data_IF_974370984811
#
_entry.id   IF_974370984811
#
_cell.length_a   1.000
_cell.length_b   1.000
_cell.length_c   1.000
_cell.angle_alpha   90.00
_cell.angle_beta   90.00
_cell.angle_gamma   90.00
#
_symmetry.space_group_name_H-M   'P 1'
#
loop_
_entity.id
_entity.type
_entity.pdbx_description
1 polymer ?
#
# COMPACT_ATOMS: atom_id res chain seq x y z
N UNK A 1 -77.53 -8.03 -10.96
CA UNK A 1 -78.32 -6.71 -10.93
C UNK A 1 -77.34 -5.94 -10.68
N UNK A 2 -77.51 -4.74 -11.26
CA UNK A 2 -76.47 -3.47 -11.17
C UNK A 2 -76.04 -2.80 -9.63
N UNK A 3 -75.12 -1.66 -9.32
CA UNK A 3 -74.58 -1.02 -10.19
C UNK A 3 -73.73 0.17 -8.74
N UNK A 4 -72.42 0.13 -9.41
CA UNK A 4 -72.06 1.83 -8.90
C UNK A 4 -72.66 2.79 -7.91
N UNK A 5 -71.52 2.62 -6.96
CA UNK A 5 -71.32 4.37 -6.71
C UNK A 5 -70.16 4.51 -5.92
N UNK A 6 -69.08 5.11 -6.17
CA UNK A 6 -67.85 6.07 -5.43
C UNK A 6 -68.81 7.06 -4.31
N UNK A 7 -67.68 7.27 -3.14
CA UNK A 7 -67.54 8.77 -2.34
C UNK A 7 -66.62 8.70 -1.52
N UNK A 8 -65.33 9.23 -1.87
CA UNK A 8 -64.71 9.81 -1.08
C UNK A 8 -64.42 9.31 0.03
N UNK A 9 -62.59 8.72 0.40
CA UNK A 9 -62.36 8.77 2.45
C UNK A 9 -61.18 9.87 2.27
N UNK A 10 -61.88 10.71 3.45
CA UNK A 10 -60.75 11.68 4.29
C UNK A 10 -59.89 10.90 5.19
N UNK A 11 -59.06 10.93 4.99
CA UNK A 11 -57.94 10.46 5.95
C UNK A 11 -56.80 11.56 6.13
N UNK A 12 -56.84 11.94 7.62
CA UNK A 12 -55.90 12.80 8.57
C UNK A 12 -55.27 11.75 9.11
N UNK A 13 -54.10 11.97 8.74
CA UNK A 13 -53.02 11.21 8.88
C UNK A 13 -52.04 12.36 10.04
N UNK A 14 -52.20 12.50 11.01
CA UNK A 14 -51.07 13.81 11.98
C UNK A 14 -49.90 13.26 11.82
N UNK A 15 -48.79 13.52 11.22
CA UNK A 15 -47.53 13.76 11.01
C UNK A 15 -46.60 13.83 12.61
N UNK A 16 -46.48 12.64 13.58
CA UNK A 16 -45.45 12.67 14.01
C UNK A 16 -43.64 12.70 14.08
N UNK A 17 -43.30 13.96 13.62
CA UNK A 17 -41.76 14.38 13.22
C UNK A 17 -41.22 13.84 14.94
N UNK A 18 -40.34 12.91 15.08
CA UNK A 18 -39.33 12.42 15.74
C UNK A 18 -38.01 13.17 15.51
N UNK A 19 -37.84 14.58 15.50
CA UNK A 19 -36.50 15.30 15.78
C UNK A 19 -35.55 14.44 16.16
N UNK A 20 -34.72 13.99 15.69
CA UNK A 20 -33.10 13.62 16.20
C UNK A 20 -31.93 14.74 15.94
N UNK A 21 -31.67 14.73 17.34
CA UNK A 21 -30.43 16.22 17.05
C UNK A 21 -29.52 15.97 16.45
N UNK A 22 -29.24 16.50 15.21
CA UNK A 22 -28.75 17.12 14.66
C UNK A 22 -26.64 17.21 15.16
N UNK A 23 -26.23 15.82 15.11
CA UNK A 23 -24.71 15.99 15.15
C UNK A 23 -23.60 17.11 14.94
N UNK A 24 -23.63 18.69 14.95
CA UNK A 24 -22.86 19.24 14.26
C UNK A 24 -21.22 18.73 14.40
N UNK A 25 -20.85 17.97 13.28
CA UNK A 25 -19.26 17.66 12.65
C UNK A 25 -18.48 18.70 12.53
N UNK A 26 -17.57 19.46 13.72
CA UNK A 26 -16.46 20.19 13.24
C UNK A 26 -15.92 20.02 12.07
N UNK A 27 -15.41 20.87 11.19
CA UNK A 27 -14.24 20.85 10.19
C UNK A 27 -13.27 20.75 10.28
N UNK A 28 -12.26 19.84 10.25
CA UNK A 28 -10.74 20.02 10.42
C UNK A 28 -10.37 20.46 9.14
N UNK A 29 -9.60 21.51 8.91
CA UNK A 29 -9.59 21.92 7.65
C UNK A 29 -8.00 21.44 8.21
N UNK A 30 -6.78 20.82 7.35
CA UNK A 30 -5.75 20.63 7.07
C UNK A 30 -4.84 21.94 6.50
N UNK A 31 -4.53 23.02 7.54
CA UNK A 31 -3.14 23.64 6.97
C UNK A 31 -2.08 23.61 7.08
N UNK A 32 -1.67 23.74 5.76
CA UNK A 32 -0.29 23.64 5.38
C UNK A 32 0.48 24.90 6.13
N UNK A 33 1.78 25.10 6.40
CA UNK A 33 2.33 26.32 6.77
C UNK A 33 2.87 26.93 5.13
N UNK A 34 2.98 28.64 4.84
CA UNK A 34 3.42 28.94 3.64
C UNK A 34 4.68 28.66 3.44
N UNK A 35 4.95 27.97 2.85
CA UNK A 35 6.27 28.42 2.23
C UNK A 35 6.29 29.20 1.17
N UNK A 36 6.43 30.41 1.02
CA UNK A 36 6.53 31.32 -0.33
C UNK A 36 7.72 31.87 -0.40
N UNK A 37 8.67 30.74 -1.58
CA UNK A 37 9.89 30.63 -2.30
C UNK A 37 9.17 30.87 -3.81
N UNK A 38 9.43 32.14 -4.24
CA UNK A 38 9.61 32.21 -5.35
C UNK A 38 10.68 31.57 -6.57
N UNK A 39 10.26 30.83 -7.34
CA UNK A 39 10.51 30.50 -7.93
C UNK A 39 10.61 31.37 -9.25
N UNK A 40 11.83 31.76 -9.85
CA UNK A 40 11.92 32.79 -11.31
C UNK A 40 11.98 31.85 -12.27
N UNK A 41 10.92 32.66 -12.93
CA UNK A 41 10.67 31.70 -14.45
C UNK A 41 12.00 32.40 -16.11
N UNK A 42 12.40 31.14 -16.49
CA UNK A 42 13.63 31.06 -17.33
C UNK A 42 13.09 32.06 -18.67
N UNK A 43 13.83 32.87 -18.85
CA UNK A 43 13.45 34.03 -19.62
C UNK A 43 14.61 33.69 -21.05
N UNK A 44 14.14 33.52 -21.94
CA UNK A 44 14.87 33.39 -23.07
C UNK A 44 15.62 34.44 -23.73
N UNK A 45 17.21 34.38 -23.62
CA UNK A 45 18.00 34.99 -24.52
C UNK A 45 19.05 34.27 -25.38
N UNK A 46 19.22 34.90 -26.83
CA UNK A 46 19.64 34.27 -27.68
C UNK A 46 20.95 34.85 -27.96
N UNK A 47 22.02 34.33 -28.46
CA UNK A 47 23.45 34.34 -28.47
C UNK A 47 23.65 35.55 -29.08
N UNK A 48 24.53 36.22 -28.69
CA UNK A 48 25.33 37.35 -29.50
C UNK A 48 26.73 37.93 -28.85
N UNK A 49 27.79 37.36 -30.14
CA UNK A 49 29.29 37.78 -30.03
C UNK A 49 29.81 38.08 -29.40
N UNK A 50 31.13 37.06 -29.72
CA UNK A 50 32.35 37.51 -29.44
C UNK A 50 33.00 38.70 -29.36
N UNK A 51 33.84 39.12 -28.17
CA UNK A 51 34.73 40.50 -28.72
C UNK A 51 36.20 39.95 -27.77
N UNK A 52 37.44 39.76 -28.06
CA UNK A 52 38.54 39.28 -28.06
C UNK A 52 39.51 40.56 -27.78
N UNK A 53 39.94 41.22 -26.37
CA UNK A 53 41.35 41.43 -26.16
C UNK A 53 41.62 41.62 -24.44
N UNK A 54 43.08 41.78 -24.29
CA UNK A 54 43.37 41.85 -22.89
C UNK A 54 44.11 41.05 -22.30
N UNK A 55 45.66 40.25 -22.93
CA UNK A 55 46.73 39.70 -21.85
C UNK A 55 46.94 40.78 -20.70
N UNK A 56 47.28 39.67 -19.76
CA UNK A 56 48.80 39.88 -18.78
C UNK A 56 49.27 38.83 -18.51
N UNK A 57 50.51 38.12 -18.59
CA UNK A 57 50.64 37.11 -17.63
C UNK A 57 51.66 37.16 -16.76
N UNK A 58 51.32 36.21 -15.75
CA UNK A 58 52.43 36.39 -15.01
C UNK A 58 51.95 35.57 -13.64
N UNK A 59 52.26 34.03 -13.82
CA UNK A 59 53.05 33.03 -12.60
C UNK A 59 53.68 31.60 -13.11
N UNK A 60 54.63 31.61 -13.50
CA UNK A 60 55.56 30.46 -13.79
C UNK A 60 55.43 29.80 -12.25
N UNK A 61 55.48 28.23 -12.34
CA UNK A 61 55.55 27.38 -12.04
C UNK A 61 55.31 26.83 -10.35
N UNK A 62 54.65 25.68 -10.27
CA UNK A 62 54.98 24.70 -9.76
C UNK A 62 54.28 23.17 -10.75
N UNK A 63 55.01 22.84 -11.08
CA UNK A 63 55.20 21.26 -11.88
C UNK A 63 55.45 19.80 -10.53
N UNK A 64 53.75 19.36 -10.09
CA UNK A 64 54.03 18.45 -9.62
C UNK A 64 52.69 17.91 -9.44
N UNK A 65 52.93 17.30 -10.45
CA UNK A 65 51.43 16.56 -10.83
C UNK A 65 51.44 15.04 -10.51
N UNK A 66 50.89 14.91 -8.78
CA UNK A 66 50.67 13.61 -7.87
C UNK A 66 49.87 13.42 -8.70
N UNK A 67 49.88 11.63 -9.59
CA UNK A 67 48.91 10.68 -10.40
C UNK A 67 47.19 11.03 -9.28
N UNK A 68 46.44 11.67 -10.64
CA UNK A 68 45.22 11.94 -10.07
C UNK A 68 44.50 10.54 -10.38
N UNK A 69 44.40 9.60 -8.87
CA UNK A 69 43.99 8.42 -9.04
C UNK A 69 42.72 8.80 -9.36
N UNK A 70 42.13 7.87 -10.39
CA UNK A 70 40.91 8.30 -10.93
C UNK A 70 40.26 7.13 -10.11
N UNK A 71 40.16 7.64 -8.70
CA UNK A 71 39.17 6.58 -8.13
C UNK A 71 37.98 6.90 -8.25
N UNK A 72 37.53 6.35 -9.17
CA UNK A 72 36.11 6.57 -9.53
C UNK A 72 35.48 5.36 -8.81
N UNK A 73 34.61 5.52 -7.51
CA UNK A 73 34.16 4.51 -6.89
C UNK A 73 33.45 3.21 -7.45
N UNK A 74 34.91 2.32 -7.17
CA UNK A 74 34.27 0.60 -7.60
C UNK A 74 32.96 0.49 -7.44
N UNK A 75 31.70 0.90 -8.51
CA UNK A 75 30.61 0.42 -8.37
C UNK A 75 29.92 -1.47 -7.34
N UNK A 76 30.34 -1.31 -5.99
CA UNK A 76 30.14 -2.45 -4.84
C UNK A 76 28.68 -3.14 -5.94
N UNK A 77 29.32 -4.58 -6.34
CA UNK A 77 28.20 -5.00 -7.31
C UNK A 77 27.25 -5.31 -6.45
N UNK A 78 25.63 -5.53 -6.09
CA UNK A 78 24.72 -5.56 -5.54
C UNK A 78 25.28 -7.14 -5.09
N UNK A 79 24.59 -7.86 -3.96
CA UNK A 79 24.59 -9.19 -3.86
C UNK A 79 23.46 -9.74 -4.66
N UNK A 80 23.49 -11.05 -5.08
CA UNK A 80 22.28 -11.80 -5.90
C UNK A 80 21.37 -11.76 -5.27
N UNK A 81 20.45 -11.67 -5.57
CA UNK A 81 18.77 -12.13 -5.32
C UNK A 81 18.54 -13.62 -4.85
N UNK A 82 18.26 -14.15 -3.46
CA UNK A 82 18.16 -15.40 -3.53
C UNK A 82 17.26 -16.47 -4.30
N UNK A 83 17.33 -17.19 -4.88
CA UNK A 83 16.37 -17.74 -5.91
C UNK A 83 16.42 -19.35 -5.51
N UNK A 84 15.47 -20.26 -4.82
CA UNK A 84 15.45 -21.37 -4.11
C UNK A 84 14.57 -21.92 -5.28
N UNK A 85 14.09 -23.45 -4.95
CA UNK A 85 13.65 -24.38 -6.22
C UNK A 85 12.06 -24.02 -5.55
N UNK A 86 11.18 -24.59 -5.96
CA UNK A 86 9.85 -24.76 -5.22
C UNK A 86 9.35 -25.61 -4.52
N UNK A 87 10.10 -26.47 -3.97
CA UNK A 87 9.97 -27.24 -3.08
C UNK A 87 10.57 -26.50 -1.69
N UNK A 88 11.69 -25.62 -2.07
CA UNK A 88 12.02 -24.76 -0.49
C UNK A 88 11.29 -23.88 -0.45
N UNK A 89 10.35 -23.30 -1.29
CA UNK A 89 10.12 -22.29 -1.49
C UNK A 89 8.24 -22.63 -0.31
N UNK A 90 8.43 -23.64 -1.12
CA UNK A 90 6.77 -24.60 -0.38
C UNK A 90 7.15 -24.59 1.32
N UNK A 91 8.24 -25.07 1.64
CA UNK A 91 8.83 -25.40 2.95
C UNK A 91 9.25 -23.90 3.68
N UNK A 92 9.21 -22.95 3.37
CA UNK A 92 9.32 -21.51 3.70
C UNK A 92 7.99 -20.96 3.81
N UNK A 93 7.31 -21.17 2.80
CA UNK A 93 5.65 -20.56 2.64
C UNK A 93 4.89 -21.27 4.13
N UNK A 94 5.19 -22.58 3.84
CA UNK A 94 4.54 -23.64 5.16
C UNK A 94 5.20 -23.30 6.82
N UNK A 95 6.61 -22.54 6.41
CA UNK A 95 7.12 -22.09 8.16
C UNK A 95 6.44 -20.51 8.04
N UNK A 96 6.05 -20.07 6.92
CA UNK A 96 6.19 -18.72 7.22
C UNK A 96 3.65 -18.84 7.29
N UNK A 97 3.13 -19.44 6.97
CA UNK A 97 2.01 -19.99 7.42
C UNK A 97 1.95 -20.11 9.00
N UNK A 98 3.08 -20.79 9.31
CA UNK A 98 2.63 -21.54 11.12
C UNK A 98 3.10 -20.09 11.98
N UNK A 99 3.90 -19.24 11.25
CA UNK A 99 4.61 -18.10 11.92
C UNK A 99 3.64 -17.16 12.13
N UNK A 100 3.05 -16.85 11.00
CA UNK A 100 1.92 -15.71 10.77
C UNK A 100 0.58 -16.15 11.81
N UNK A 101 0.27 -17.44 11.79
CA UNK A 101 -1.20 -17.45 12.76
C UNK A 101 -0.70 -17.32 14.51
N UNK A 102 0.83 -17.41 14.75
CA UNK A 102 0.82 -17.06 15.96
C UNK A 102 1.38 -15.43 16.33
N UNK A 103 1.99 -14.76 15.52
CA UNK A 103 2.14 -13.57 15.17
C UNK A 103 1.47 -12.37 14.61
N UNK A 104 0.56 -12.72 13.94
CA UNK A 104 -0.43 -12.04 13.29
C UNK A 104 -1.97 -12.23 14.24
N UNK A 105 -2.04 -11.82 15.56
CA UNK A 105 -3.19 -12.29 16.30
C UNK A 105 -4.68 -12.09 15.35
N UNK A 106 -4.58 -10.73 14.98
CA UNK A 106 -5.92 -10.62 13.53
C UNK A 106 -5.89 -11.17 12.51
N UNK A 107 -5.66 -12.35 11.91
CA UNK A 107 -5.63 -13.08 11.03
C UNK A 107 -6.85 -13.52 10.97
N UNK A 108 -7.25 -13.96 9.72
CA UNK A 108 -8.93 -14.44 9.32
C UNK A 108 -7.80 -15.36 8.77
N UNK A 109 -9.01 -16.41 9.03
CA UNK A 109 -9.11 -17.98 8.12
C UNK A 109 -9.40 -17.51 6.37
N UNK A 110 -8.48 -18.65 5.78
CA UNK A 110 -9.12 -18.50 4.07
C UNK A 110 -9.82 -19.73 4.23
N UNK A 111 -10.53 -19.69 3.47
CA UNK A 111 -11.48 -21.12 2.97
C UNK A 111 -10.75 -21.27 1.35
N UNK A 112 -10.56 -22.79 1.09
CA UNK A 112 -9.75 -23.46 0.31
C UNK A 112 -10.75 -22.79 -1.44
N UNK A 113 -12.18 -22.71 -1.26
CA UNK A 113 -12.42 -21.49 -2.16
C UNK A 113 -11.93 -20.38 -2.00
N UNK A 114 -11.69 -19.76 -1.42
CA UNK A 114 -11.05 -18.29 -1.21
C UNK A 114 -9.43 -18.54 -1.86
N UNK A 115 -8.91 -19.34 -1.41
CA UNK A 115 -7.10 -19.24 -1.86
C UNK A 115 -7.53 -19.17 -3.42
N UNK A 116 -8.29 -20.22 -3.96
CA UNK A 116 -8.31 -20.09 -5.27
C UNK A 116 -8.69 -18.67 -5.60
N UNK A 117 -9.39 -18.34 -5.46
CA UNK A 117 -10.31 -17.10 -6.03
C UNK A 117 -9.05 -15.65 -5.64
N UNK A 118 -8.71 -15.76 -4.39
CA UNK A 118 -7.32 -14.97 -4.52
C UNK A 118 -5.79 -15.06 -5.23
N UNK A 119 -5.57 -16.25 -5.38
CA UNK A 119 -4.87 -16.67 -6.45
C UNK A 119 -5.24 -16.72 -7.94
N UNK A 120 -6.69 -16.78 -8.68
CA UNK A 120 -6.88 -16.49 -9.56
C UNK A 120 -6.56 -14.57 -9.87
N UNK A 121 -7.34 -13.82 -8.79
CA UNK A 121 -7.54 -12.61 -9.10
C UNK A 121 -5.78 -12.00 -9.25
N UNK A 122 -4.72 -12.60 -8.21
CA UNK A 122 -3.51 -12.07 -8.22
C UNK A 122 -3.41 -12.39 -9.91
N UNK A 123 -2.97 -13.26 -10.55
CA UNK A 123 -2.63 -14.17 -11.37
C UNK A 123 -2.93 -13.17 -12.66
N UNK A 124 -4.12 -12.97 -12.71
CA UNK A 124 -4.79 -11.49 -13.89
C UNK A 124 -4.51 -10.71 -13.38
N UNK A 125 -3.88 -10.13 -12.14
CA UNK A 125 -3.23 -8.24 -12.43
C UNK A 125 -2.03 -8.46 -12.93
N UNK A 126 -1.14 -9.54 -12.21
CA UNK A 126 0.46 -8.99 -12.85
C UNK A 126 -0.19 -9.70 -14.29
N UNK A 127 -0.82 -10.35 -14.80
CA UNK A 127 -0.47 -10.18 -16.75
C UNK A 127 -0.97 -9.54 -16.94
N UNK A 128 -2.49 -8.41 -16.16
CA UNK A 128 -2.63 -7.27 -16.78
C UNK A 128 -1.35 -6.44 -16.86
N UNK A 129 -0.67 -6.54 -16.33
CA UNK A 129 0.48 -5.51 -15.70
C UNK A 129 2.01 -6.10 -16.30
N UNK A 130 1.73 -6.77 -17.18
CA UNK A 130 2.87 -7.43 -17.84
C UNK A 130 3.65 -7.69 -16.59
N UNK A 131 3.66 -7.78 -15.49
CA UNK A 131 4.43 -8.39 -14.34
C UNK A 131 4.96 -9.69 -14.59
N UNK A 132 6.19 -10.31 -15.09
CA UNK A 132 7.25 -11.20 -14.83
C UNK A 132 7.60 -11.81 -13.64
N UNK A 133 7.03 -13.23 -13.82
CA UNK A 133 7.13 -13.89 -12.32
C UNK A 133 8.72 -14.71 -12.47
N UNK A 134 9.56 -14.60 -11.94
CA UNK A 134 11.10 -15.12 -12.65
C UNK A 134 11.05 -16.20 -11.51
N UNK A 135 10.92 -15.98 -10.72
CA UNK A 135 10.93 -17.16 -9.03
C UNK A 135 9.86 -16.99 -7.82
N UNK A 136 10.18 -18.09 -7.53
CA UNK A 136 9.72 -17.70 -6.33
C UNK A 136 9.42 -17.08 -5.17
N UNK A 137 8.59 -16.15 -5.11
CA UNK A 137 8.23 -15.09 -4.22
C UNK A 137 6.87 -14.59 -3.87
N UNK A 138 6.95 -14.41 -2.22
CA UNK A 138 5.61 -13.85 -1.89
C UNK A 138 5.03 -12.03 -2.37
N UNK A 139 3.92 -12.42 -2.95
CA UNK A 139 3.09 -11.42 -3.02
C UNK A 139 2.38 -10.89 -1.91
N UNK A 140 2.03 -9.83 -1.64
CA UNK A 140 1.13 -9.20 -1.31
C UNK A 140 -0.16 -8.69 -1.77
N UNK A 141 -0.91 -9.38 -1.68
CA UNK A 141 -2.36 -9.20 -2.59
C UNK A 141 -3.64 -8.50 -2.02
N UNK A 142 -3.53 -7.15 -2.25
CA UNK A 142 -5.29 -6.21 -1.75
C UNK A 142 -6.04 -6.56 -2.55
N UNK A 143 -7.36 -6.64 -2.08
CA UNK A 143 -8.22 -6.36 -2.36
C UNK A 143 -8.85 -4.70 -1.87
N UNK A 144 -9.42 -4.03 -2.99
CA UNK A 144 -10.01 -2.57 -2.58
C UNK A 144 -10.97 -2.48 -2.51
N UNK A 145 -11.55 -3.15 -2.78
CA UNK A 145 -13.50 -3.97 -2.73
C UNK A 145 -13.63 -3.38 -1.92
N UNK A 146 -14.58 -2.03 -1.55
CA UNK A 146 -15.42 -1.68 -0.49
C UNK A 146 -16.39 -2.93 0.36
N UNK A 147 -16.25 -3.68 -0.65
CA UNK A 147 -17.12 -5.26 0.07
C UNK A 147 -16.48 -6.59 0.67
N UNK A 148 -14.84 -6.37 0.52
CA UNK A 148 -13.97 -6.87 1.29
C UNK A 148 -13.00 -6.52 1.25
N UNK A 149 -12.22 -5.46 1.25
CA UNK A 149 -11.12 -4.52 2.04
C UNK A 149 -10.56 -5.60 2.82
N UNK A 150 -9.51 -6.80 2.34
CA UNK A 150 -8.77 -7.60 2.30
C UNK A 150 -7.50 -7.84 2.01
N UNK A 151 -6.31 -8.39 2.80
CA UNK A 151 -4.99 -8.33 1.81
C UNK A 151 -4.75 -10.11 2.34
N UNK A 152 -4.40 -10.42 1.78
CA UNK A 152 -3.63 -12.08 1.18
C UNK A 152 -1.91 -12.12 1.06
N UNK A 153 -1.17 -12.99 1.77
CA UNK A 153 0.10 -13.30 1.04
C UNK A 153 -0.09 -14.28 0.57
N UNK A 154 0.74 -14.28 -0.57
CA UNK A 154 0.66 -15.39 -1.60
C UNK A 154 2.20 -16.10 -1.98
N UNK A 155 2.20 -17.15 -1.49
CA UNK A 155 3.44 -17.60 -2.69
C UNK A 155 3.01 -17.90 -3.70
N UNK A 156 4.03 -17.35 -4.68
CA UNK A 156 3.33 -17.18 -6.54
C UNK A 156 4.65 -18.16 -6.79
N UNK A 157 4.90 -18.95 -7.66
CA UNK A 157 5.48 -19.50 -8.51
C UNK A 157 5.60 -19.81 -9.99
N UNK A 158 6.70 -19.50 -10.93
CA UNK A 158 7.00 -19.48 -11.60
C UNK A 158 6.53 -19.97 -12.96
N UNK A 159 6.63 -21.37 -12.56
CA UNK A 159 6.43 -22.66 -13.35
C UNK A 159 5.29 -23.27 -12.88
N UNK A 160 4.44 -22.97 -12.01
CA UNK A 160 3.45 -23.56 -11.04
C UNK A 160 2.39 -23.33 -11.11
N UNK A 161 0.93 -23.30 -11.66
CA UNK A 161 -0.25 -22.80 -11.35
C UNK A 161 -0.57 -23.02 -10.12
N UNK A 162 -0.33 -23.74 -8.85
CA UNK A 162 -0.16 -24.25 -7.63
C UNK A 162 0.47 -23.42 -6.33
N UNK A 163 -0.33 -22.16 -6.34
CA UNK A 163 0.34 -20.99 -5.70
C UNK A 163 -0.53 -21.45 -4.71
N UNK A 164 -0.09 -20.66 -3.32
CA UNK A 164 -0.04 -20.80 -1.85
C UNK A 164 -0.71 -20.08 -1.18
N UNK A 165 -1.87 -19.72 -0.59
CA UNK A 165 -1.67 -18.55 0.32
C UNK A 165 -1.34 -18.69 1.90
N UNK A 166 -0.60 -18.05 2.23
CA UNK A 166 0.26 -17.60 3.87
C UNK A 166 -0.91 -17.07 4.71
N UNK A 167 -1.33 -16.28 4.91
CA UNK A 167 -1.48 -15.72 5.37
C UNK A 167 -2.94 -14.43 5.28
N UNK A 168 -4.01 -13.99 5.76
CA UNK A 168 -4.89 -13.09 5.64
C UNK A 168 -5.24 -11.85 6.37
N UNK A 169 -5.41 -10.82 6.48
CA UNK A 169 -5.97 -9.82 7.27
C UNK A 169 -6.93 -8.50 6.90
N UNK A 170 -7.67 -8.16 7.63
CA UNK A 170 -8.68 -6.99 6.80
C UNK A 170 -8.00 -5.87 7.10
N UNK A 171 -8.08 -4.86 5.75
CA UNK A 171 -7.34 -3.54 5.56
C UNK A 171 -8.05 -2.89 5.46
N UNK A 172 -7.38 -1.30 5.10
CA UNK A 172 -8.65 -0.31 4.35
C UNK A 172 -7.89 0.51 3.21
N UNK A 173 -8.60 0.80 2.57
CA UNK A 173 -7.90 1.56 1.73
C UNK A 173 -8.63 3.02 1.28
N UNK A 174 -8.22 3.60 0.27
CA UNK A 174 -8.55 4.56 0.20
C UNK A 174 -10.52 4.74 -0.46
N UNK A 175 -11.00 5.96 0.21
CA UNK A 175 -12.46 5.88 0.34
C UNK A 175 -13.08 7.22 -0.48
N UNK A 176 -14.27 7.32 -0.67
CA UNK A 176 -14.69 8.45 -1.78
C UNK A 176 -15.26 9.34 -0.91
N UNK A 177 -16.00 10.54 -1.06
CA UNK A 177 -16.91 11.29 -0.68
C UNK A 177 -16.50 12.74 0.64
N UNK A 178 -14.68 12.85 0.71
CA UNK A 178 -14.13 13.85 1.07
C UNK A 178 -13.73 14.84 0.42
N UNK A 179 -12.87 15.70 -0.01
CA UNK A 179 -11.79 16.55 -0.34
C UNK A 179 -10.52 15.65 0.15
N UNK A 180 -9.45 15.48 -1.10
CA UNK A 180 -8.58 14.85 -0.69
C UNK A 180 -8.41 13.59 -0.55
N UNK A 181 -9.85 12.75 -0.75
CA UNK A 181 -9.95 11.55 -0.77
C UNK A 181 -9.64 10.54 -1.82
N UNK A 182 -8.40 9.94 -2.07
CA UNK A 182 -8.35 8.99 -3.63
C UNK A 182 -8.72 8.05 -3.15
N UNK A 183 -9.32 7.03 -4.48
CA UNK A 183 -9.41 5.55 -4.40
C UNK A 183 -8.25 4.91 -4.65
N UNK A 184 -7.43 4.02 -3.78
CA UNK A 184 -6.01 3.39 -4.22
C UNK A 184 -6.51 2.78 -5.15
N UNK A 185 -5.52 3.32 -5.75
CA UNK A 185 -5.54 2.92 -7.70
C UNK A 185 -4.88 1.06 -7.75
N UNK A 186 -5.29 0.39 -8.60
CA UNK A 186 -5.22 -0.84 -8.99
C UNK A 186 -4.30 -1.25 -9.67
N UNK A 187 -3.37 -2.28 -9.91
CA UNK A 187 -2.22 -2.49 -10.70
C UNK A 187 -1.43 -3.15 -9.65
N UNK A 188 0.16 -3.63 -10.01
CA UNK A 188 1.62 -3.70 -9.51
C UNK A 188 2.45 -2.57 -8.73
N UNK A 189 2.37 -2.49 -7.78
CA UNK A 189 3.56 -1.51 -7.03
C UNK A 189 4.70 -2.06 -6.64
N UNK A 190 6.08 -2.20 -6.86
CA UNK A 190 7.24 -2.66 -6.61
C UNK A 190 7.62 -1.67 -5.58
N UNK A 191 8.50 -2.08 -4.36
CA UNK A 191 8.91 -1.53 -3.50
C UNK A 191 10.23 -1.74 -3.50
N UNK A 192 10.66 -1.21 -4.81
CA UNK A 192 12.20 -0.75 -5.53
C UNK A 192 13.03 -0.23 -4.70
N UNK A 193 14.27 -0.49 -4.77
CA UNK A 193 15.60 0.38 -4.19
C UNK A 193 15.95 1.63 -4.65
N UNK A 194 15.13 2.48 -5.16
CA UNK A 194 15.24 3.40 -6.34
C UNK A 194 14.90 4.78 -5.08
N UNK A 195 13.89 4.21 -4.41
CA UNK A 195 13.49 5.10 -3.06
C UNK A 195 13.08 4.43 -1.82
N UNK A 196 13.48 4.97 -0.90
CA UNK A 196 13.91 4.81 0.64
C UNK A 196 12.43 5.08 1.07
N UNK A 197 11.82 4.17 1.39
CA UNK A 197 10.68 4.05 2.72
C UNK A 197 11.36 4.85 3.88
N UNK A 198 10.51 4.45 4.97
CA UNK A 198 10.52 5.34 6.00
C UNK A 198 10.31 4.55 7.87
N UNK A 199 10.38 5.01 8.67
CA UNK A 199 9.76 4.51 9.98
C UNK A 199 9.05 5.26 10.95
N UNK A 200 8.01 4.75 11.20
CA UNK A 200 6.66 5.71 11.68
C UNK A 200 7.64 6.67 12.87
N UNK A 201 7.45 7.70 13.13
CA UNK A 201 7.92 8.77 14.06
C UNK A 201 6.58 8.28 15.63
N UNK A 202 5.56 7.78 14.99
CA UNK A 202 4.00 7.72 16.39
C UNK A 202 4.07 8.45 16.55
N UNK A 203 4.42 9.37 16.21
CA UNK A 203 3.47 11.47 16.42
C UNK A 203 1.97 11.49 16.46
N UNK A 204 1.45 11.44 17.29
CA UNK A 204 0.00 11.98 17.49
C UNK A 204 0.11 13.14 16.99
N UNK A 205 -1.77 13.12 16.08
CA UNK A 205 -2.46 14.72 15.56
C UNK A 205 -3.02 14.86 16.66
N UNK A 206 -3.94 16.07 16.37
CA UNK A 206 -4.60 17.00 16.97
C UNK A 206 -5.61 16.24 17.98
N UNK A 207 -5.76 15.05 16.76
CA UNK A 207 -6.87 13.85 17.52
C UNK A 207 -6.44 12.84 18.63
N UNK A 208 -5.46 13.32 18.64
CA UNK A 208 -4.31 11.93 19.65
C UNK A 208 -3.99 10.98 18.52
N UNK A 209 -4.35 10.75 17.51
CA UNK A 209 -4.25 9.65 16.42
C UNK A 209 -2.74 9.33 15.56
N UNK A 210 -1.90 7.88 16.13
CA UNK A 210 -1.18 8.10 15.48
C UNK A 210 -1.07 7.57 13.96
N UNK A 211 -1.31 8.05 12.82
CA UNK A 211 -2.00 8.34 11.89
C UNK A 211 -1.08 6.52 11.01
N UNK A 212 0.08 6.47 10.95
CA UNK A 212 1.14 5.91 10.32
C UNK A 212 1.36 4.30 11.36
N UNK A 213 0.88 4.25 12.61
CA UNK A 213 1.10 3.86 13.69
C UNK A 213 1.94 4.05 14.72
N UNK A 214 2.37 3.19 15.41
CA UNK A 214 3.38 3.26 16.74
C UNK A 214 4.64 3.59 16.42
N UNK A 215 5.57 4.36 17.13
CA UNK A 215 6.99 3.93 16.81
C UNK A 215 7.57 3.58 16.14
N UNK A 216 7.90 3.17 15.00
CA UNK A 216 8.90 1.78 14.30
C UNK A 216 8.38 1.54 13.58
N UNK A 217 7.22 1.62 13.21
CA UNK A 217 6.33 0.94 12.02
C UNK A 217 6.75 1.09 10.71
N UNK A 218 6.93 0.02 10.12
CA UNK A 218 7.24 0.35 8.59
C UNK A 218 6.16 0.90 7.77
N UNK A 219 6.64 1.72 7.34
CA UNK A 219 6.27 2.69 5.87
C UNK A 219 6.81 2.21 4.51
N UNK A 220 6.15 1.36 3.56
CA UNK A 220 6.42 0.78 2.13
C UNK A 220 6.09 2.19 1.52
N UNK A 221 6.89 2.66 0.71
CA UNK A 221 6.59 3.92 -0.34
C UNK A 221 6.57 3.13 -1.55
N UNK A 222 5.66 2.86 -2.16
CA UNK A 222 5.53 2.80 -3.49
C UNK A 222 5.20 3.88 -4.96
N UNK A 223 6.06 5.18 -4.25
CA UNK A 223 6.06 6.13 -5.74
C UNK A 223 4.85 6.58 -5.56
N UNK A 224 5.16 8.06 -6.65
CA UNK A 224 3.97 8.75 -7.22
C UNK A 224 3.27 7.87 -8.73
N UNK A 225 1.69 7.71 -7.62
CA UNK A 225 0.84 6.78 -8.80
C UNK A 225 -0.49 7.64 -9.35
N UNK A 226 -1.03 7.12 -10.16
CA UNK A 226 -2.31 7.98 -10.52
C UNK A 226 -2.91 7.44 -9.60
N UNK A 227 -4.06 8.21 -8.95
CA UNK A 227 -5.20 7.89 -8.47
C UNK A 227 -6.75 8.88 -8.77
N UNK A 228 -7.69 8.02 -8.63
CA UNK A 228 -9.17 9.10 -9.15
C UNK A 228 -9.27 9.81 -7.87
N UNK A 229 -9.67 11.00 -7.77
CA UNK A 229 -10.32 11.67 -6.88
C UNK A 229 -11.79 11.09 -6.40
N UNK A 230 -11.39 10.50 -5.55
CA UNK A 230 -12.54 9.70 -4.54
C UNK A 230 -13.83 10.67 -4.58
N UNK A 231 -13.72 12.04 -4.68
CA UNK A 231 -14.19 13.57 -4.45
C UNK A 231 -15.05 13.72 -5.20
N UNK A 232 -14.59 13.60 -6.42
CA UNK A 232 -15.25 14.22 -7.89
C UNK A 232 -16.13 13.29 -8.56
N UNK A 233 -17.18 13.60 -8.99
CA UNK A 233 -17.68 12.52 -10.03
C UNK A 233 -17.59 12.35 -11.16
N UNK A 234 -16.74 13.44 -11.56
CA UNK A 234 -15.50 13.10 -12.87
C UNK A 234 -14.65 11.56 -13.43
N UNK A 235 -14.60 11.64 -11.87
CA UNK A 235 -13.06 10.55 -11.09
C UNK A 235 -12.11 10.81 -12.36
N UNK A 236 -11.55 12.16 -11.72
CA UNK A 236 -10.11 12.65 -12.53
C UNK A 236 -9.25 12.00 -12.24
N UNK A 237 -8.02 11.87 -12.75
CA UNK A 237 -6.81 11.60 -12.16
C UNK A 237 -6.11 12.17 -11.76
N UNK A 238 -5.22 12.18 -11.02
CA UNK A 238 -3.95 13.16 -10.20
C UNK A 238 -2.92 11.89 -9.48
N UNK A 239 -1.67 12.18 -9.81
CA UNK A 239 -0.93 11.87 -9.12
C UNK A 239 -0.87 11.85 -7.15
N UNK A 240 -0.90 11.04 -6.97
CA UNK A 240 -0.64 10.75 -5.25
C UNK A 240 0.71 9.75 -4.83
N UNK A 241 1.46 10.27 -3.37
CA UNK A 241 2.32 9.09 -2.97
C UNK A 241 1.24 8.00 -2.33
N UNK A 242 1.51 6.80 -3.52
CA UNK A 242 0.92 5.34 -2.78
C UNK A 242 1.93 4.67 -1.77
N UNK A 243 1.43 4.23 -0.56
CA UNK A 243 2.43 3.75 0.85
C UNK A 243 1.20 3.02 1.10
N UNK A 244 1.82 2.08 1.85
CA UNK A 244 1.53 0.88 2.72
C UNK A 244 2.24 1.01 4.07
N UNK A 245 1.06 1.35 5.56
CA UNK A 245 1.79 1.33 6.48
C UNK A 245 0.82 0.58 7.65
N UNK A 246 1.25 0.90 8.11
CA UNK A 246 0.36 0.37 10.20
C UNK A 246 -0.76 1.27 10.13
N UNK A 247 -1.76 1.40 10.91
CA UNK A 247 -2.59 2.47 11.41
C UNK A 247 -2.67 2.15 13.00
N UNK A 248 -3.64 3.60 13.48
CA UNK A 248 -3.04 3.22 15.14
C UNK A 248 -3.84 2.46 15.84
N UNK A 249 -3.29 1.76 16.69
CA UNK A 249 -3.67 0.25 17.29
C UNK A 249 -4.80 0.86 18.25
N UNK A 250 -5.17 1.58 18.52
CA UNK A 250 -5.80 2.00 20.15
C UNK A 250 -7.17 2.45 19.46
N UNK A 251 -7.22 3.27 18.23
CA UNK A 251 -7.89 3.88 17.54
C UNK A 251 -8.99 3.76 16.16
N UNK A 252 -7.60 3.03 15.02
CA UNK A 252 -7.90 2.83 13.95
C UNK A 252 -7.82 1.35 13.53
N UNK A 253 -7.25 0.43 13.91
CA UNK A 253 -7.19 -0.89 13.47
C UNK A 253 -8.53 -1.67 13.80
N UNK A 254 -9.34 -1.20 14.72
CA UNK A 254 -10.72 -1.67 15.10
C UNK A 254 -11.36 -1.29 13.60
N UNK A 255 -11.09 -0.72 12.96
CA UNK A 255 -11.60 0.20 11.54
C UNK A 255 -11.37 -0.23 10.27
N UNK A 256 -10.37 -1.00 10.32
CA UNK A 256 -9.69 -2.06 9.44
C UNK A 256 -11.43 -3.02 8.45
N UNK A 257 -11.22 -3.31 7.53
CA UNK A 257 -11.90 -3.92 6.68
C UNK A 257 -13.51 -2.82 6.03
N UNK A 258 -13.31 -1.73 6.04
CA UNK A 258 -13.94 -1.00 5.34
C UNK A 258 -12.83 0.27 4.83
N UNK A 259 -13.06 1.06 3.55
CA UNK A 259 -12.56 2.11 3.05
C UNK A 259 -12.39 3.25 4.07
N UNK A 260 -11.20 3.77 4.16
CA UNK A 260 -11.22 4.59 5.34
C UNK A 260 -9.88 5.30 5.38
N UNK A 261 -9.16 5.34 3.76
CA UNK A 261 -7.66 5.95 4.23
C UNK A 261 -8.03 7.41 2.80
N UNK A 262 -6.99 7.95 2.67
CA UNK A 262 -7.20 9.06 1.88
C UNK A 262 -6.31 8.94 0.65
N UNK A 263 -6.35 7.28 0.12
CA UNK A 263 -5.79 6.71 -0.61
C UNK A 263 -4.46 5.79 -0.35
N UNK A 264 -3.74 5.19 0.86
CA UNK A 264 -3.17 4.71 1.34
C UNK A 264 -3.42 3.35 1.51
N UNK A 265 -2.91 2.15 1.84
CA UNK A 265 -3.24 0.75 2.24
C UNK A 265 -2.63 0.91 3.59
N UNK A 266 -3.84 0.99 4.50
CA UNK A 266 -3.32 0.35 6.27
C UNK A 266 -3.71 -0.76 6.13
N UNK A 267 -2.71 -1.34 7.20
CA UNK A 267 -2.53 -2.59 7.67
C UNK A 267 -2.63 -3.22 9.13
N UNK A 268 -2.93 -3.71 9.63
CA UNK A 268 -2.91 -4.27 11.26
C UNK A 268 -1.20 -3.86 11.45
N UNK A 269 -1.20 -3.44 12.35
CA UNK A 269 0.24 -3.34 13.57
C UNK A 269 1.18 -4.37 13.48
N UNK A 270 0.12 -5.84 13.69
CA UNK A 270 0.52 -6.65 13.98
C UNK A 270 1.35 -7.28 12.81
N UNK A 271 0.39 -7.31 11.31
CA UNK A 271 0.53 -7.90 10.09
C UNK A 271 2.21 -6.74 9.69
N UNK A 272 2.07 -5.62 10.08
CA UNK A 272 3.08 -4.11 9.91
C UNK A 272 4.56 -5.13 10.41
N UNK A 273 4.70 -5.50 11.39
CA UNK A 273 6.21 -6.28 11.81
C UNK A 273 5.69 -7.42 10.64
N UNK A 274 4.94 -8.45 11.03
CA UNK A 274 5.39 -9.62 10.43
C UNK A 274 5.95 -9.77 9.12
N UNK A 275 5.69 -8.24 8.45
CA UNK A 275 5.99 -8.20 6.56
C UNK A 275 7.55 -7.40 6.87
N UNK A 276 7.49 -6.72 7.86
CA UNK A 276 9.00 -5.76 8.01
C UNK A 276 10.08 -6.80 8.83
N UNK A 277 9.45 -7.93 9.58
CA UNK A 277 10.28 -8.90 10.64
C UNK A 277 10.93 -9.59 9.35
N UNK A 278 10.17 -10.42 8.69
CA UNK A 278 10.15 -11.63 7.53
C UNK A 278 10.74 -11.20 5.96
N UNK A 279 10.88 -9.83 6.06
CA UNK A 279 11.04 -8.52 4.85
C UNK A 279 10.61 -8.97 3.85
N UNK A 280 9.13 -9.20 3.75
CA UNK A 280 8.57 -10.36 2.68
C UNK A 280 8.61 -9.04 0.94
N UNK A 281 8.38 -8.20 1.67
CA UNK A 281 8.51 -6.73 -0.09
C UNK A 281 10.07 -6.11 0.07
N UNK A 282 10.68 -6.66 0.86
CA UNK A 282 11.89 -6.11 0.94
C UNK A 282 13.58 -6.67 0.15
N UNK A 283 12.93 -7.33 -0.75
CA UNK A 283 14.23 -8.18 -1.44
C UNK A 283 15.23 -7.28 -2.37
N UNK A 284 14.72 -6.14 -2.62
CA UNK A 284 15.59 -5.32 -3.31
C UNK A 284 16.47 -4.28 -2.29
N UNK A 285 15.78 -3.99 -1.10
CA UNK A 285 16.29 -3.79 0.19
C UNK A 285 16.89 -4.20 0.44
N UNK A 286 17.13 -5.36 0.69
CA UNK A 286 18.31 -6.23 1.10
C UNK A 286 19.33 -6.48 0.46
N UNK A 287 19.43 -6.48 -0.67
CA UNK A 287 20.37 -6.57 -2.09
C UNK A 287 21.72 -5.06 -1.07
N UNK A 288 20.65 -3.93 -1.35
CA UNK A 288 21.25 -2.45 -1.38
C UNK A 288 21.70 -2.53 -0.05
N UNK A 289 20.97 -2.73 1.11
CA UNK A 289 21.66 -2.73 2.15
C UNK A 289 22.61 -3.71 2.71
N UNK A 290 23.42 -4.07 1.56
CA UNK A 290 24.59 -4.68 1.86
C UNK A 290 25.54 -3.81 1.18
N UNK A 291 25.51 -2.74 0.60
CA UNK A 291 26.58 -1.13 0.43
C UNK A 291 25.86 0.02 0.31
N UNK A 292 24.25 0.10 1.20
CA UNK A 292 23.74 1.37 1.60
C UNK A 292 23.58 1.31 2.91
N UNK A 293 24.19 2.03 3.98
CA UNK A 293 23.59 2.34 5.04
C UNK A 293 22.34 2.81 5.39
N UNK A 294 21.48 3.80 4.54
CA UNK A 294 20.76 3.95 4.87
C UNK A 294 19.26 3.12 4.60
N UNK A 295 19.51 1.86 3.71
CA UNK A 295 19.11 0.55 3.74
C UNK A 295 19.22 -0.16 5.24
N UNK A 296 20.36 -0.44 5.13
CA UNK A 296 20.66 -1.00 6.47
C UNK A 296 20.14 -0.53 7.83
N UNK A 297 20.31 1.27 8.19
CA UNK A 297 19.81 1.30 8.82
C UNK A 297 17.93 2.03 9.16
N UNK A 298 17.47 1.06 7.59
CA UNK A 298 16.17 1.35 7.77
C UNK A 298 15.67 0.07 8.17
N UNK A 299 15.98 -1.23 7.41
CA UNK A 299 15.59 -2.69 8.23
C UNK A 299 15.69 -2.56 9.95
N UNK A 300 14.91 -3.77 10.15
CA UNK A 300 14.91 -4.22 11.82
C UNK A 300 16.42 -4.83 12.06
N UNK A 301 16.51 -4.71 13.00
CA UNK A 301 17.85 -5.47 13.75
C UNK A 301 17.53 -6.71 13.75
N UNK A 302 16.13 -7.36 14.14
CA UNK A 302 15.54 -8.39 14.56
C UNK A 302 15.35 -9.46 13.81
N UNK A 303 15.11 -8.72 12.36
CA UNK A 303 15.14 -9.65 11.20
C UNK A 303 15.25 -10.96 10.90
N UNK A 304 14.45 -11.44 10.36
CA UNK A 304 14.46 -13.11 9.66
C UNK A 304 14.33 -13.26 8.30
N UNK A 305 15.01 -12.29 7.40
CA UNK A 305 14.23 -12.21 5.99
C UNK A 305 14.18 -13.53 5.49
N UNK A 306 13.16 -13.83 4.79
CA UNK A 306 12.25 -15.21 4.09
C UNK A 306 13.18 -15.06 2.29
N UNK A 307 13.96 -15.97 2.26
CA UNK A 307 14.70 -16.20 0.80
C UNK A 307 13.59 -16.26 -0.12
N UNK A 308 12.39 -16.50 0.20
CA UNK A 308 11.04 -15.93 -0.98
C UNK A 308 10.68 -14.51 -0.90
N UNK A 309 11.39 -13.34 0.02
CA UNK A 309 11.21 -12.49 0.07
C UNK A 309 10.13 -12.36 -1.08
N UNK A 310 9.91 -10.91 -1.74
CA UNK A 310 8.79 -10.71 -2.76
C UNK A 310 9.02 -9.01 -3.22
N UNK A 311 9.07 -8.14 -3.83
CA UNK A 311 8.98 -6.96 -3.91
C UNK A 311 7.63 -6.01 -4.62
N UNK A 312 6.53 -6.60 -4.60
CA UNK A 312 5.60 -6.28 -5.16
C UNK A 312 4.12 -6.58 -4.35
N UNK A 313 3.58 -4.95 -4.21
CA UNK A 313 2.02 -5.23 -3.79
C UNK A 313 1.26 -5.34 -4.86
N UNK A 314 0.50 -5.96 -4.83
CA UNK A 314 -0.60 -6.38 -6.25
C UNK A 314 -2.31 -5.78 -5.71
N UNK A 315 -2.18 -4.81 -6.28
CA UNK A 315 -3.67 -4.17 -5.85
C UNK A 315 -5.11 -4.45 -6.72
N UNK A 316 -6.46 -5.03 -6.56
CA UNK A 316 -7.00 -5.69 -7.50
C UNK A 316 -7.87 -5.14 -6.38
N UNK A 317 -9.13 -4.78 -7.68
CA UNK A 317 -10.62 -4.88 -6.96
C UNK A 317 -11.97 -5.68 -7.93
N UNK A 318 -11.85 -6.45 -6.92
CA UNK A 318 -12.84 -7.63 -7.14
C UNK A 318 -13.97 -7.42 -8.14
N UNK A 319 -14.68 -6.03 -7.87
CA UNK A 319 -16.01 -5.85 -8.64
C UNK A 319 -15.11 -5.71 -10.32
N UNK A 320 -13.86 -5.11 -10.63
CA UNK A 320 -14.02 -5.32 -12.18
C UNK A 320 -13.49 -6.56 -12.42
N UNK A 321 -13.73 -7.70 -12.07
CA UNK A 321 -13.36 -9.09 -12.75
C UNK A 321 -15.17 -9.51 -12.54
N UNK A 322 -15.38 -10.05 -14.31
CA UNK A 322 -16.63 -10.31 -14.93
C UNK A 322 -16.47 -11.94 -14.43
N UNK A 323 -16.33 -12.64 -13.46
CA UNK A 323 -16.63 -13.98 -12.71
C UNK A 323 -16.80 -13.97 -11.56
N UNK A 324 -17.89 -14.32 -11.08
CA UNK A 324 -17.89 -14.61 -9.54
C UNK A 324 -17.47 -15.01 -9.01
N UNK A 325 -16.24 -14.62 -8.58
CA UNK A 325 -15.77 -15.31 -7.03
C UNK A 325 -16.68 -14.65 -6.18
N UNK A 326 -16.62 -16.11 -5.28
CA UNK A 326 -18.30 -15.77 -4.19
C UNK A 326 -18.16 -14.63 -3.47
N UNK A 327 -18.87 -13.80 -3.86
CA UNK A 327 -18.59 -12.70 -3.23
C UNK A 327 -19.73 -12.38 -2.04
N UNK A 328 -20.46 -13.35 -2.04
CA UNK A 328 -21.51 -14.05 -1.43
C UNK A 328 -20.95 -14.73 -0.09
N UNK A 329 -19.68 -15.08 -0.38
CA UNK A 329 -18.87 -16.31 0.91
C UNK A 329 -18.66 -14.58 1.61
N UNK A 330 -17.94 -13.76 1.07
CA UNK A 330 -16.84 -12.70 1.98
C UNK A 330 -17.72 -12.27 2.87
N UNK A 331 -18.96 -12.23 3.02
CA UNK A 331 -19.94 -11.59 3.82
C UNK A 331 -19.87 -12.10 5.15
N UNK A 332 -19.57 -13.30 4.96
CA UNK A 332 -20.31 -14.21 5.90
C UNK A 332 -19.65 -14.80 7.36
N UNK A 333 -18.32 -14.72 7.50
CA UNK A 333 -17.48 -15.17 8.43
C UNK A 333 -17.19 -13.87 10.02
N UNK A 334 -18.46 -12.94 9.93
CA UNK A 334 -18.50 -11.91 10.84
C UNK A 334 -19.89 -12.20 11.87
N UNK A 335 -20.98 -13.13 10.83
CA UNK A 335 -22.42 -13.54 11.40
C UNK A 335 -22.18 -14.50 12.15
N UNK A 336 -21.36 -15.62 12.02
CA UNK A 336 -21.55 -16.58 12.78
C UNK A 336 -21.05 -17.00 13.88
N UNK A 337 -20.03 -16.26 14.17
CA UNK A 337 -19.47 -16.02 15.81
C UNK A 337 -20.51 -15.56 16.75
N UNK A 338 -21.64 -14.81 16.54
CA UNK A 338 -22.51 -13.96 17.55
C UNK A 338 -23.76 -15.14 17.67
N UNK A 339 -23.93 -16.30 17.18
CA UNK A 339 -24.69 -16.98 17.43
C UNK A 339 -24.40 -18.62 18.51
N UNK A 340 -22.92 -18.85 18.53
CA UNK A 340 -22.71 -20.01 19.18
C UNK A 340 -22.52 -19.91 20.94
N UNK A 341 -22.08 -18.81 21.02
CA UNK A 341 -22.04 -17.61 22.77
C UNK A 341 -23.44 -18.11 23.81
N UNK A 342 -24.74 -17.86 23.08
CA UNK A 342 -25.82 -18.66 23.42
C UNK A 342 -26.45 -19.82 23.39
N UNK A 343 -26.13 -20.94 23.98
CA UNK A 343 -26.75 -22.25 24.15
C UNK A 343 -26.26 -22.63 25.07
#
# INVERSE_FOLDING_TARGET
>A
MCATRNLAVWSAMAGSFLAFPSMVWAQAVWQRPDHTATLPTPEQTRPAHVDDSALDPAFAGVSGAAPIHSDTPEEQALPPIPVVSEDEARQEAEALTRAFRHEVPVALPVSSAYKTAWVALARQQLEQAGYVLDRPQVLVVVDRNPRVQRLCLILALPSSPDWQVIGSARVSTGTTGRKYYYITPTGVFPNSADRLGYRALGTKNENGIMGNGTTGMRVWDFGWQWAEKGWLLSHDKVQIRLEMHATDPVYLEQRLGHTASEGCIRIPSSLNVFIDRHGLLDVQYEQKAAVDRRFAALLRKDRVASPIAGLVVVVVDTADYASPLPLAVLKNTDMLHKHDARG
#
